data_IF_511594561224
#
_entry.id   IF_511594561224
#
_cell.length_a   1.000
_cell.length_b   1.000
_cell.length_c   1.000
_cell.angle_alpha   90.00
_cell.angle_beta   90.00
_cell.angle_gamma   90.00
#
_symmetry.space_group_name_H-M   'P 1'
#
loop_
_entity.id
_entity.type
_entity.pdbx_description
1 polymer ?
#
# COMPACT_ATOMS: atom_id res chain seq x y z
N UNK A 1 -36.59 12.94 -47.91
CA UNK A 1 -35.86 11.94 -48.02
C UNK A 1 -34.66 11.71 -47.43
N UNK A 2 -33.58 10.82 -46.90
CA UNK A 2 -32.23 10.64 -46.95
C UNK A 2 -31.89 10.64 -45.44
N UNK A 3 -32.85 9.17 -44.74
CA UNK A 3 -31.73 7.80 -44.19
C UNK A 3 -31.24 8.51 -43.04
N UNK A 4 -31.81 7.30 -41.68
CA UNK A 4 -31.22 7.21 -40.50
C UNK A 4 -29.67 6.43 -40.49
N UNK A 5 -29.22 6.71 -39.48
CA UNK A 5 -28.62 5.53 -38.75
C UNK A 5 -28.47 5.43 -37.20
N UNK A 6 -29.26 4.12 -36.45
CA UNK A 6 -29.06 3.94 -35.70
C UNK A 6 -28.21 2.91 -34.90
N UNK A 7 -27.21 2.99 -34.40
CA UNK A 7 -26.63 1.85 -34.07
C UNK A 7 -26.64 1.20 -32.59
N UNK A 8 -27.37 0.00 -32.64
CA UNK A 8 -27.70 -0.26 -31.39
C UNK A 8 -26.59 -1.72 -31.00
N UNK A 9 -26.18 -1.50 -30.05
CA UNK A 9 -25.30 -2.94 -29.50
C UNK A 9 -26.09 -3.76 -28.56
N UNK A 10 -26.48 -4.86 -29.33
CA UNK A 10 -27.24 -6.38 -28.26
C UNK A 10 -26.10 -6.75 -27.75
N UNK A 11 -25.91 -6.76 -26.36
CA UNK A 11 -24.83 -7.94 -25.49
C UNK A 11 -25.46 -9.33 -25.66
N UNK A 12 -24.79 -9.86 -26.21
CA UNK A 12 -25.49 -11.77 -26.10
C UNK A 12 -24.52 -12.46 -24.78
N UNK A 13 -25.33 -12.43 -23.66
CA UNK A 13 -24.63 -13.52 -22.42
C UNK A 13 -24.81 -15.09 -22.72
N UNK A 14 -24.02 -15.61 -22.45
CA UNK A 14 -23.74 -16.72 -22.69
C UNK A 14 -23.67 -17.20 -20.66
N UNK A 15 -24.66 -18.10 -20.50
CA UNK A 15 -24.72 -18.31 -19.29
C UNK A 15 -24.42 -20.02 -19.70
N UNK A 16 -23.49 -20.40 -18.39
CA UNK A 16 -22.92 -21.98 -18.54
C UNK A 16 -23.06 -21.80 -16.71
N UNK A 17 -24.26 -22.84 -16.38
CA UNK A 17 -24.65 -23.73 -15.24
C UNK A 17 -23.98 -24.68 -15.56
N UNK A 18 -23.05 -25.76 -14.17
CA UNK A 18 -23.13 -26.41 -13.56
C UNK A 18 -22.63 -27.38 -13.49
N UNK A 19 -22.02 -28.39 -12.71
CA UNK A 19 -21.39 -29.63 -12.93
C UNK A 19 -19.90 -30.43 -11.89
N UNK A 20 -20.27 -30.20 -11.12
CA UNK A 20 -19.54 -30.78 -9.79
C UNK A 20 -19.96 -32.16 -10.08
N UNK A 21 -18.32 -32.60 -10.31
CA UNK A 21 -18.12 -34.26 -10.42
C UNK A 21 -17.16 -34.62 -9.29
N UNK A 22 -17.81 -35.44 -9.03
CA UNK A 22 -16.93 -35.90 -7.71
C UNK A 22 -16.33 -37.46 -8.53
N UNK A 23 -15.05 -37.45 -7.91
CA UNK A 23 -14.57 -38.87 -8.40
C UNK A 23 -13.84 -39.41 -7.04
N UNK A 24 -14.49 -40.86 -7.05
CA UNK A 24 -14.35 -41.75 -6.57
C UNK A 24 -13.35 -42.59 -7.04
N UNK A 25 -12.44 -43.56 -6.19
CA UNK A 25 -11.52 -44.28 -6.32
C UNK A 25 -12.01 -45.79 -6.93
N UNK A 26 -11.08 -46.22 -8.03
CA UNK A 26 -11.41 -47.75 -8.31
C UNK A 26 -9.62 -48.32 -8.61
N UNK A 27 -9.75 -49.36 -8.11
CA UNK A 27 -8.35 -50.06 -8.27
C UNK A 27 -8.56 -50.95 -9.34
N UNK A 28 -7.40 -51.37 -9.81
CA UNK A 28 -6.53 -52.68 -10.12
C UNK A 28 -6.31 -53.50 -10.83
N UNK A 29 -5.19 -53.66 -10.82
CA UNK A 29 -3.69 -54.42 -11.28
C UNK A 29 -4.10 -55.08 -13.00
N UNK A 30 -2.93 -55.03 -13.83
CA UNK A 30 -1.95 -55.99 -14.12
C UNK A 30 -0.76 -56.01 -15.47
N UNK A 31 0.17 -56.34 -15.02
CA UNK A 31 1.66 -57.01 -15.56
C UNK A 31 2.05 -56.38 -16.58
N UNK A 32 3.46 -56.44 -16.93
CA UNK A 32 5.02 -56.94 -17.80
C UNK A 32 4.71 -55.99 -18.63
N UNK A 33 5.86 -55.68 -19.24
CA UNK A 33 7.53 -55.75 -18.84
C UNK A 33 8.35 -54.58 -19.61
N UNK A 34 8.80 -54.37 -19.24
CA UNK A 34 10.78 -53.58 -19.70
C UNK A 34 10.74 -52.69 -20.94
N UNK A 35 11.28 -51.48 -20.30
CA UNK A 35 12.49 -50.93 -20.57
C UNK A 35 12.75 -49.31 -20.53
N UNK A 36 13.90 -48.85 -19.62
CA UNK A 36 14.59 -47.90 -19.78
C UNK A 36 14.19 -46.43 -20.27
N UNK A 37 13.91 -45.39 -19.87
CA UNK A 37 14.51 -44.69 -20.16
C UNK A 37 13.63 -42.92 -19.49
N UNK A 38 14.14 -41.74 -18.58
CA UNK A 38 13.90 -40.56 -18.77
C UNK A 38 12.74 -40.26 -17.53
N UNK A 39 13.31 -40.07 -16.83
CA UNK A 39 12.95 -38.58 -15.35
C UNK A 39 12.67 -37.20 -15.97
N UNK A 40 11.51 -36.99 -16.47
CA UNK A 40 10.90 -35.49 -16.72
C UNK A 40 9.67 -35.10 -17.22
N UNK A 41 8.99 -35.08 -16.32
CA UNK A 41 7.82 -34.00 -16.42
C UNK A 41 6.35 -34.02 -16.29
N UNK A 42 6.67 -33.61 -14.83
CA UNK A 42 5.97 -33.40 -14.22
C UNK A 42 5.84 -31.65 -13.54
N UNK A 43 5.71 -31.02 -14.41
CA UNK A 43 5.42 -29.38 -14.40
C UNK A 43 3.67 -29.11 -14.76
N UNK A 44 3.24 -29.33 -14.09
CA UNK A 44 1.33 -29.21 -13.79
C UNK A 44 1.54 -27.83 -13.44
N UNK A 45 1.04 -27.00 -14.27
CA UNK A 45 0.23 -25.77 -14.34
C UNK A 45 -0.15 -25.32 -12.91
N UNK A 46 0.70 -24.35 -12.26
CA UNK A 46 0.32 -23.26 -11.06
C UNK A 46 -1.12 -22.82 -11.43
N UNK A 47 -2.29 -22.54 -10.60
CA UNK A 47 -3.51 -22.07 -10.44
C UNK A 47 -3.22 -20.74 -9.92
N UNK A 48 -3.39 -19.21 -9.88
CA UNK A 48 -2.90 -17.96 -9.81
C UNK A 48 -3.37 -17.96 -7.91
N UNK A 49 -2.68 -16.83 -7.16
CA UNK A 49 -2.58 -15.85 -6.72
C UNK A 49 -1.87 -14.99 -6.67
N UNK A 50 -1.49 -13.65 -6.67
CA UNK A 50 0.06 -12.54 -7.00
C UNK A 50 -0.42 -12.71 -5.66
N UNK A 51 0.53 -13.33 -4.76
CA UNK A 51 1.17 -12.75 -3.26
C UNK A 51 1.97 -12.05 -3.30
N UNK A 52 2.61 -11.24 -2.88
CA UNK A 52 3.31 -9.79 -2.84
C UNK A 52 4.73 -10.02 -3.09
N UNK A 53 5.49 -11.43 -3.15
CA UNK A 53 6.44 -11.69 -3.82
C UNK A 53 6.50 -12.33 -5.21
N UNK A 54 5.86 -12.28 -6.09
CA UNK A 54 5.95 -12.76 -7.52
C UNK A 54 6.62 -12.29 -8.12
N UNK A 55 8.48 -12.77 -8.11
CA UNK A 55 9.52 -12.46 -8.62
C UNK A 55 10.87 -12.83 -8.73
N UNK A 56 11.46 -12.81 -7.32
CA UNK A 56 12.81 -12.39 -6.81
C UNK A 56 12.99 -14.13 -6.43
N UNK A 57 13.28 -15.02 -6.75
CA UNK A 57 13.50 -16.47 -6.29
C UNK A 57 15.09 -16.17 -5.76
N UNK A 58 16.14 -15.38 -6.09
CA UNK A 58 17.31 -15.45 -5.78
C UNK A 58 17.51 -14.40 -4.65
N UNK A 59 16.22 -13.28 -4.61
CA UNK A 59 16.62 -12.58 -3.25
C UNK A 59 16.43 -13.30 -1.96
N UNK A 60 14.81 -14.26 -1.99
CA UNK A 60 14.66 -15.32 -1.20
C UNK A 60 15.97 -16.27 -0.61
N UNK A 61 16.20 -16.73 -2.13
CA UNK A 61 17.57 -17.94 -1.66
C UNK A 61 18.86 -17.11 -1.15
N UNK A 62 19.04 -16.18 -1.14
CA UNK A 62 19.87 -15.26 -0.71
C UNK A 62 19.90 -15.07 0.64
N UNK A 63 19.00 -14.48 1.04
CA UNK A 63 18.97 -13.90 2.51
C UNK A 63 18.31 -15.40 3.62
N UNK A 64 17.82 -16.21 3.03
CA UNK A 64 17.50 -17.62 3.44
C UNK A 64 19.29 -18.06 4.09
N UNK A 65 20.00 -17.80 2.74
CA UNK A 65 21.14 -18.36 3.09
C UNK A 65 21.98 -17.16 4.42
N UNK A 66 22.13 -16.08 3.95
CA UNK A 66 22.50 -15.17 5.08
C UNK A 66 22.00 -15.82 6.90
N UNK A 67 20.53 -16.09 7.02
CA UNK A 67 19.89 -16.57 7.69
C UNK A 67 20.23 -18.17 8.06
N UNK A 68 21.50 -18.35 7.28
CA UNK A 68 21.98 -19.75 7.72
C UNK A 68 20.51 -21.03 7.42
N UNK A 69 19.74 -20.52 6.91
CA UNK A 69 18.53 -21.42 6.29
C UNK A 69 18.87 -22.18 5.20
N UNK A 70 18.34 -23.84 5.13
CA UNK A 70 18.29 -24.32 4.16
C UNK A 70 17.30 -23.97 3.28
N UNK A 71 17.69 -23.96 1.56
CA UNK A 71 17.02 -23.98 0.62
C UNK A 71 16.74 -24.52 -0.52
N UNK A 72 17.16 -25.68 -0.07
CA UNK A 72 16.72 -26.97 -1.08
C UNK A 72 15.39 -27.99 -0.77
N UNK A 73 15.01 -28.16 -1.65
CA UNK A 73 13.73 -28.51 -1.62
C UNK A 73 12.37 -28.05 -1.01
N UNK A 74 12.68 -26.73 -0.51
CA UNK A 74 11.83 -26.09 0.07
C UNK A 74 11.20 -24.90 -1.15
N UNK A 75 9.76 -24.86 -1.01
CA UNK A 75 8.87 -23.50 -2.08
C UNK A 75 9.06 -22.50 -1.14
N UNK A 76 8.97 -21.33 -1.89
CA UNK A 76 8.95 -20.11 -1.76
C UNK A 76 7.92 -19.54 -0.30
N UNK A 77 6.63 -20.35 -0.28
CA UNK A 77 6.07 -20.35 1.06
C UNK A 77 6.86 -20.54 2.20
N UNK A 78 7.23 -21.93 2.69
CA UNK A 78 7.62 -22.22 3.20
C UNK A 78 9.29 -21.48 3.84
N UNK A 79 9.93 -20.82 2.56
CA UNK A 79 11.15 -20.23 2.87
C UNK A 79 10.58 -19.00 3.59
N UNK A 80 9.50 -18.37 3.22
CA UNK A 80 9.17 -16.85 3.44
C UNK A 80 8.79 -16.86 4.64
N UNK A 81 8.31 -18.06 5.51
CA UNK A 81 8.13 -18.49 6.41
C UNK A 81 8.96 -18.54 7.41
N UNK A 82 10.26 -19.17 7.36
CA UNK A 82 11.25 -19.58 7.65
C UNK A 82 12.09 -18.25 8.10
N UNK A 83 12.16 -17.85 7.00
CA UNK A 83 13.18 -15.86 6.73
C UNK A 83 12.46 -15.38 8.17
N UNK A 84 11.12 -15.23 8.09
CA UNK A 84 10.52 -14.54 8.43
C UNK A 84 10.51 -14.22 10.21
N UNK A 85 10.45 -15.38 10.47
CA UNK A 85 11.00 -16.20 11.93
C UNK A 85 12.07 -16.14 12.43
N UNK A 86 12.93 -16.48 11.44
CA UNK A 86 14.87 -16.14 11.65
C UNK A 86 15.09 -14.72 12.08
N UNK A 87 14.40 -13.96 10.97
CA UNK A 87 14.45 -12.15 11.51
C UNK A 87 13.24 -11.91 12.60
N UNK A 88 13.08 -12.28 12.79
CA UNK A 88 11.92 -12.07 14.02
C UNK A 88 12.56 -12.32 15.39
N UNK A 89 13.44 -13.41 15.20
CA UNK A 89 14.21 -13.81 16.77
C UNK A 89 15.60 -12.81 16.71
N UNK A 90 16.40 -12.43 15.10
CA UNK A 90 16.97 -11.85 15.92
C UNK A 90 16.64 -10.67 16.09
N UNK A 91 15.98 -9.32 15.72
CA UNK A 91 15.24 -8.22 15.54
C UNK A 91 14.86 -8.44 17.39
N UNK A 92 14.25 -9.76 17.69
CA UNK A 92 14.14 -9.83 19.29
C UNK A 92 15.32 -10.10 19.74
N UNK A 93 16.26 -10.74 19.85
CA UNK A 93 17.92 -10.58 20.35
C UNK A 93 18.30 -9.39 20.71
N UNK A 94 18.30 -8.30 19.69
CA UNK A 94 18.70 -7.10 18.95
C UNK A 94 18.01 -5.94 20.02
N UNK A 95 16.64 -6.70 20.50
CA UNK A 95 15.92 -5.32 21.48
C UNK A 95 15.76 -6.53 23.04
N UNK A 96 16.16 -7.09 23.17
CA UNK A 96 17.02 -7.97 24.57
C UNK A 96 15.36 -8.57 24.95
N UNK A 97 14.51 -9.28 23.71
CA UNK A 97 13.69 -10.11 24.23
C UNK A 97 13.69 -11.67 24.13
N UNK A 98 13.33 -12.16 24.74
CA UNK A 98 13.63 -13.68 25.33
C UNK A 98 12.67 -14.39 24.10
N UNK A 99 13.24 -14.94 23.44
CA UNK A 99 12.44 -15.77 22.37
C UNK A 99 12.04 -17.38 22.75
N UNK A 100 13.01 -18.44 23.87
CA UNK A 100 12.70 -19.43 24.20
C UNK A 100 10.80 -19.42 24.61
N UNK A 101 10.28 -20.61 24.58
CA UNK A 101 9.06 -20.66 24.37
C UNK A 101 7.75 -20.13 24.20
N UNK A 102 8.40 -18.99 23.15
CA UNK A 102 7.05 -18.24 22.63
C UNK A 102 7.00 -18.64 21.32
N UNK A 103 5.62 -18.73 20.72
CA UNK A 103 4.79 -18.61 19.51
C UNK A 103 5.75 -17.41 18.60
N UNK A 104 5.52 -17.37 17.26
CA UNK A 104 5.95 -16.44 16.36
C UNK A 104 4.69 -15.19 16.43
N UNK A 105 3.06 -15.63 16.71
CA UNK A 105 2.65 -14.82 16.89
C UNK A 105 2.92 -13.74 18.24
N UNK A 106 3.05 -14.27 19.33
CA UNK A 106 3.50 -13.31 20.25
C UNK A 106 4.93 -12.70 20.30
N UNK A 107 6.05 -13.21 19.50
CA UNK A 107 6.77 -12.80 19.61
C UNK A 107 7.13 -11.47 18.93
N UNK A 108 6.15 -11.74 17.79
CA UNK A 108 5.96 -10.93 16.71
C UNK A 108 5.42 -9.19 17.37
N UNK A 109 4.69 -9.50 18.35
CA UNK A 109 3.57 -8.31 18.99
C UNK A 109 4.77 -7.81 20.03
N UNK A 110 5.70 -8.56 20.87
CA UNK A 110 6.91 -8.09 21.73
C UNK A 110 7.82 -7.40 20.93
N UNK A 111 8.19 -7.70 19.64
CA UNK A 111 9.19 -7.01 19.04
C UNK A 111 8.73 -5.43 18.41
N UNK A 112 7.41 -5.87 17.97
CA UNK A 112 6.53 -4.45 17.53
C UNK A 112 6.12 -3.69 18.10
N UNK A 113 5.99 -4.02 19.72
CA UNK A 113 5.85 -3.06 20.62
C UNK A 113 7.00 -2.39 21.46
N UNK A 114 8.30 -3.44 21.22
CA UNK A 114 9.85 -3.06 21.97
C UNK A 114 9.85 -1.69 21.02
N UNK A 115 9.90 -2.23 19.36
CA UNK A 115 10.33 -1.06 18.37
C UNK A 115 9.28 0.53 18.53
N UNK A 116 8.28 0.26 18.81
CA UNK A 116 7.55 1.54 18.80
C UNK A 116 7.75 2.31 19.70
N UNK A 117 7.98 1.60 21.13
CA UNK A 117 8.25 2.30 22.23
C UNK A 117 10.02 2.91 22.13
N UNK A 118 11.01 2.30 20.97
CA UNK A 118 12.01 2.98 21.18
C UNK A 118 11.89 4.19 20.31
N UNK A 119 10.84 4.08 19.49
CA UNK A 119 10.77 5.13 18.30
C UNK A 119 10.24 6.30 18.68
N UNK A 120 9.20 6.27 19.97
CA UNK A 120 8.51 7.07 20.31
C UNK A 120 9.22 7.70 21.30
N UNK A 121 10.26 7.01 22.35
CA UNK A 121 11.41 7.79 22.98
C UNK A 121 12.20 8.76 22.23
N UNK A 122 12.73 8.01 20.88
CA UNK A 122 13.59 9.20 20.04
C UNK A 122 12.68 10.57 19.35
N UNK A 123 10.85 10.13 19.54
CA UNK A 123 10.26 11.31 19.58
C UNK A 123 9.57 12.20 20.83
N UNK A 124 10.30 11.96 22.00
CA UNK A 124 9.87 12.67 23.04
C UNK A 124 8.52 12.09 23.22
N UNK A 125 8.25 10.90 23.19
CA UNK A 125 6.80 10.57 23.54
C UNK A 125 6.44 9.77 24.53
N UNK A 126 6.10 9.95 25.55
CA UNK A 126 6.02 9.23 26.80
C UNK A 126 5.57 7.76 26.37
N UNK A 127 5.91 6.49 26.50
CA UNK A 127 5.63 4.95 26.56
C UNK A 127 4.49 4.66 27.65
N UNK A 128 4.66 5.24 28.94
CA UNK A 128 4.21 4.77 29.94
C UNK A 128 2.65 4.68 29.47
N UNK A 129 2.06 3.10 30.19
CA UNK A 129 0.41 2.47 30.04
C UNK A 129 -0.35 2.80 28.47
N UNK A 130 0.80 2.93 27.49
CA UNK A 130 0.23 2.93 25.89
C UNK A 130 0.76 1.45 25.31
N UNK A 131 -0.66 1.22 24.48
CA UNK A 131 -0.36 0.21 24.32
C UNK A 131 0.33 0.22 22.62
N UNK A 132 0.49 -1.09 21.95
CA UNK A 132 0.98 -0.95 20.30
C UNK A 132 0.02 0.38 19.35
N UNK A 133 -1.32 0.31 19.78
CA UNK A 133 -2.05 1.16 18.76
C UNK A 133 -1.62 2.36 19.23
N UNK A 134 -1.70 2.60 20.47
CA UNK A 134 -1.68 4.02 21.15
C UNK A 134 -0.63 4.96 20.74
N UNK A 135 0.81 3.70 20.47
CA UNK A 135 1.77 4.57 20.42
C UNK A 135 1.98 5.05 18.84
N UNK A 136 1.28 4.06 17.90
CA UNK A 136 1.75 4.35 16.67
C UNK A 136 0.63 5.25 16.48
N UNK A 137 -0.45 5.83 17.05
CA UNK A 137 -0.98 6.66 16.80
C UNK A 137 -0.37 8.11 16.88
N UNK A 138 0.06 7.92 18.27
CA UNK A 138 0.99 9.49 19.08
C UNK A 138 2.36 9.15 18.30
N UNK A 139 2.85 8.04 17.59
CA UNK A 139 4.07 8.83 16.68
C UNK A 139 3.62 9.09 15.69
N UNK A 140 2.76 8.91 14.85
CA UNK A 140 1.99 9.28 13.43
C UNK A 140 1.68 10.80 14.01
N UNK A 141 1.02 11.07 14.84
CA UNK A 141 0.57 12.47 15.03
C UNK A 141 1.49 13.26 15.22
N UNK A 142 2.67 12.93 16.12
CA UNK A 142 3.87 14.04 16.08
C UNK A 142 4.93 13.76 14.79
N UNK A 143 5.14 13.19 14.17
CA UNK A 143 5.53 13.22 12.98
C UNK A 143 4.38 14.26 11.79
N UNK A 144 2.75 13.99 12.08
CA UNK A 144 2.37 15.33 11.34
C UNK A 144 2.67 16.52 11.61
N UNK A 145 3.09 16.59 13.22
CA UNK A 145 3.06 18.32 13.28
C UNK A 145 3.98 18.34 12.85
N UNK A 146 5.54 17.82 13.09
CA UNK A 146 6.66 18.39 12.25
C UNK A 146 6.66 18.82 10.74
N UNK A 147 6.18 17.58 10.40
CA UNK A 147 5.48 18.06 8.60
C UNK A 147 4.76 19.36 8.70
N UNK A 148 3.81 19.29 9.31
CA UNK A 148 3.28 20.90 9.41
C UNK A 148 4.03 22.09 9.64
N UNK A 149 4.70 22.11 10.85
CA UNK A 149 5.40 22.90 11.36
C UNK A 149 6.92 23.66 9.61
N UNK A 150 7.03 22.54 9.18
CA UNK A 150 7.93 22.57 8.25
C UNK A 150 7.25 23.47 6.86
N UNK A 151 5.99 23.23 6.84
CA UNK A 151 5.57 23.67 5.82
C UNK A 151 4.16 25.21 6.37
N UNK A 152 4.40 25.37 7.43
CA UNK A 152 3.98 26.56 8.19
C UNK A 152 2.50 26.09 8.22
N UNK A 153 2.29 25.18 8.46
CA UNK A 153 0.39 24.38 8.79
C UNK A 153 0.75 24.74 10.28
N UNK A 154 -0.37 25.43 10.98
CA UNK A 154 -0.86 25.26 12.72
C UNK A 154 -1.39 23.56 13.15
N UNK A 155 -0.77 23.88 14.13
CA UNK A 155 -1.08 22.73 14.97
C UNK A 155 -1.79 22.72 15.99
N UNK A 156 -2.15 23.09 16.31
CA UNK A 156 -3.03 23.99 17.61
C UNK A 156 -4.30 22.98 17.53
N UNK A 157 -4.46 22.26 18.53
CA UNK A 157 -5.85 21.52 18.57
C UNK A 157 -6.56 20.69 17.83
N UNK A 158 -5.58 20.38 16.83
CA UNK A 158 -5.88 19.68 15.63
C UNK A 158 -5.38 18.07 15.49
N UNK A 159 -6.44 17.17 15.16
CA UNK A 159 -6.57 15.83 15.41
C UNK A 159 -5.50 15.35 14.05
N UNK A 160 -5.14 14.29 13.80
CA UNK A 160 -4.22 13.52 12.74
C UNK A 160 -4.95 13.83 11.08
N UNK A 161 -6.00 13.63 11.27
CA UNK A 161 -6.65 13.62 10.06
C UNK A 161 -6.67 15.10 10.01
N UNK A 162 -7.12 16.11 10.10
CA UNK A 162 -6.85 17.33 10.22
C UNK A 162 -6.31 18.14 9.47
N UNK A 163 -4.84 17.47 10.71
CA UNK A 163 -3.55 17.90 9.67
C UNK A 163 -2.93 17.78 8.39
N UNK A 164 -3.35 16.52 8.12
CA UNK A 164 -3.42 15.51 6.99
C UNK A 164 -3.99 16.34 6.14
N UNK A 165 -5.17 16.77 6.20
CA UNK A 165 -5.62 17.26 4.85
C UNK A 165 -5.44 18.87 4.54
N UNK A 166 -4.70 19.89 5.79
CA UNK A 166 -3.58 20.73 6.08
C UNK A 166 -2.07 20.64 5.36
N UNK A 167 -1.95 19.91 5.98
CA UNK A 167 -0.31 19.55 5.27
C UNK A 167 -0.32 19.09 3.49
N UNK A 168 -1.47 18.55 3.08
CA UNK A 168 -1.48 18.24 1.68
C UNK A 168 -1.87 19.37 1.09
N UNK A 169 -2.54 20.09 1.60
CA UNK A 169 -2.95 21.50 0.58
C UNK A 169 -2.19 22.37 0.57
N UNK A 170 -1.16 22.55 1.48
CA UNK A 170 -0.12 23.59 2.22
C UNK A 170 1.26 22.83 0.82
N UNK A 171 1.14 21.66 0.88
CA UNK A 171 2.11 20.89 -0.05
C UNK A 171 1.57 21.04 -1.50
N UNK A 172 0.42 21.25 -1.91
CA UNK A 172 -0.03 21.78 -3.11
C UNK A 172 -0.13 22.91 -3.52
N UNK A 173 -0.31 23.72 -2.60
CA UNK A 173 -0.03 25.05 -2.71
C UNK A 173 1.21 25.47 -3.13
N UNK A 174 2.28 24.83 -2.17
CA UNK A 174 3.65 25.22 -2.26
C UNK A 174 4.02 25.00 -4.15
N UNK A 175 3.41 23.58 -4.23
CA UNK A 175 4.47 22.98 -5.37
C UNK A 175 3.40 23.80 -6.78
N UNK A 176 2.03 24.38 -6.60
CA UNK A 176 1.64 25.00 -7.49
C UNK A 176 2.44 26.36 -7.64
N UNK A 177 2.98 27.23 -6.60
CA UNK A 177 3.42 28.78 -6.56
C UNK A 177 4.99 28.24 -6.98
N UNK A 178 5.54 26.87 -7.57
CA UNK A 178 6.45 26.47 -7.65
C UNK A 178 6.44 26.57 -9.31
N UNK A 179 5.44 25.77 -9.80
CA UNK A 179 5.24 25.71 -11.04
C UNK A 179 4.59 26.98 -11.68
N UNK A 180 4.14 27.59 -10.96
CA UNK A 180 3.62 29.02 -11.72
C UNK A 180 1.86 28.79 -11.99
N UNK A 181 1.57 27.58 -11.03
CA UNK A 181 -0.27 27.87 -10.97
C UNK A 181 -0.52 28.72 -9.86
N UNK A 182 -1.98 29.45 -10.69
CA UNK A 182 -2.59 29.92 -9.69
C UNK A 182 -3.40 28.94 -8.90
N UNK A 183 -3.51 29.58 -7.19
CA UNK A 183 -4.15 29.05 -6.68
C UNK A 183 -5.51 29.68 -5.89
N UNK A 184 -5.96 30.86 -7.15
CA UNK A 184 -6.93 31.52 -6.51
C UNK A 184 -8.15 30.69 -7.35
N UNK A 185 -9.60 30.85 -6.52
CA UNK A 185 -10.81 30.68 -6.79
C UNK A 185 -11.07 28.60 -7.18
N UNK A 186 -9.77 28.51 -7.15
CA UNK A 186 -9.81 26.39 -7.20
C UNK A 186 -10.17 25.76 -6.43
N UNK A 187 -10.80 24.84 -6.62
CA UNK A 187 -10.90 23.68 -5.97
C UNK A 187 -9.70 22.75 -5.62
N UNK A 188 -9.53 21.81 -4.71
CA UNK A 188 -8.60 21.29 -4.69
C UNK A 188 -8.19 20.29 -5.42
N UNK A 189 -9.10 19.53 -6.24
CA UNK A 189 -9.15 18.65 -7.38
C UNK A 189 -8.97 19.45 -8.66
N UNK A 190 -9.12 20.46 -9.08
CA UNK A 190 -9.15 21.43 -10.07
C UNK A 190 -7.45 21.61 -10.28
N UNK A 191 -6.77 22.48 -8.76
CA UNK A 191 -5.83 22.62 -8.44
C UNK A 191 -4.75 21.34 -8.98
N UNK A 192 -4.97 20.26 -7.97
CA UNK A 192 -4.36 18.87 -8.05
C UNK A 192 -4.19 18.57 -9.54
N UNK A 193 -4.89 18.67 -10.48
CA UNK A 193 -4.69 18.42 -12.11
C UNK A 193 -3.61 19.35 -12.81
N UNK A 194 -3.96 21.13 -12.22
CA UNK A 194 -3.50 21.38 -12.61
C UNK A 194 -1.64 21.58 -12.65
N UNK A 195 -1.60 21.71 -10.97
CA UNK A 195 -0.50 21.25 -10.66
C UNK A 195 0.64 20.23 -11.46
N UNK A 196 -0.55 18.89 -11.91
CA UNK A 196 0.08 17.78 -12.17
C UNK A 196 0.67 18.00 -13.85
N UNK A 197 -0.63 18.92 -14.23
CA UNK A 197 0.25 19.31 -15.51
C UNK A 197 1.25 19.93 -16.02
N UNK A 198 0.89 21.00 -14.63
CA UNK A 198 2.07 21.75 -15.26
C UNK A 198 3.45 21.27 -14.77
N UNK A 199 3.71 20.05 -13.55
CA UNK A 199 4.34 19.81 -13.79
C UNK A 199 5.33 18.64 -14.44
N UNK A 200 3.77 18.03 -15.19
CA UNK A 200 4.50 16.80 -16.35
C UNK A 200 4.76 17.90 -17.66
N UNK A 201 4.41 18.77 -18.12
CA UNK A 201 4.48 19.98 -18.98
C UNK A 201 5.85 20.41 -19.06
N UNK A 202 6.32 20.50 -17.46
CA UNK A 202 7.62 21.28 -17.02
C UNK A 202 8.93 19.70 -17.59
N UNK A 203 8.65 18.09 -17.05
CA UNK A 203 9.69 17.63 -17.10
C UNK A 203 9.50 17.22 -18.74
N UNK A 204 8.41 17.41 -19.00
CA UNK A 204 8.46 17.27 -20.88
C UNK A 204 9.45 18.19 -21.49
N UNK A 205 9.50 19.14 -21.19
CA UNK A 205 9.97 20.13 -21.57
C UNK A 205 11.98 19.99 -21.46
N UNK A 206 11.75 19.80 -20.37
CA UNK A 206 13.44 18.84 -19.68
C UNK A 206 13.98 17.79 -20.09
N UNK A 207 13.37 17.09 -20.52
CA UNK A 207 13.70 15.67 -21.51
C UNK A 207 13.51 15.99 -23.33
N UNK A 208 12.86 17.44 -23.72
CA UNK A 208 12.36 17.13 -25.17
C UNK A 208 11.34 16.90 -25.49
N UNK A 209 10.32 16.31 -25.17
CA UNK A 209 9.17 15.94 -25.38
C UNK A 209 8.16 16.98 -25.60
N UNK A 210 7.59 16.63 -26.73
CA UNK A 210 6.59 17.17 -27.43
C UNK A 210 5.33 16.75 -26.54
N UNK A 211 4.36 18.15 -26.32
CA UNK A 211 3.20 17.78 -26.06
C UNK A 211 1.85 18.53 -26.40
N UNK A 212 2.01 19.18 -27.56
CA UNK A 212 1.61 19.37 -28.35
C UNK A 212 0.43 18.05 -29.10
N UNK A 213 -1.06 17.77 -28.92
CA UNK A 213 -1.38 16.63 -29.25
C UNK A 213 -1.95 15.62 -28.88
N UNK A 214 -0.85 15.63 -27.76
CA UNK A 214 -1.24 14.41 -26.77
C UNK A 214 -2.38 14.54 -25.55
N UNK A 215 -2.51 13.18 -25.12
CA UNK A 215 -2.85 13.15 -23.46
C UNK A 215 -2.00 13.47 -22.36
N UNK A 216 -2.41 14.04 -21.42
CA UNK A 216 -1.27 14.17 -20.29
C UNK A 216 -0.77 12.92 -19.80
N UNK A 217 -1.71 11.80 -19.80
CA UNK A 217 -1.28 10.60 -19.33
C UNK A 217 -0.04 9.92 -20.36
N UNK A 218 -0.29 10.25 -21.62
CA UNK A 218 1.01 9.86 -22.73
C UNK A 218 2.45 10.63 -22.35
N UNK A 219 2.04 11.69 -22.32
CA UNK A 219 3.22 12.51 -22.10
C UNK A 219 4.11 12.35 -20.60
N UNK A 220 3.20 11.97 -19.48
CA UNK A 220 3.43 11.44 -18.05
C UNK A 220 3.82 10.23 -18.59
N UNK A 221 3.92 8.92 -19.11
CA UNK A 221 4.61 7.91 -19.63
C UNK A 221 5.82 8.33 -20.12
N UNK A 222 5.86 8.88 -21.14
CA UNK A 222 7.18 9.03 -21.87
C UNK A 222 8.01 10.07 -21.25
N UNK A 223 7.82 10.95 -20.57
CA UNK A 223 8.44 11.99 -19.28
C UNK A 223 9.20 10.75 -18.41
N UNK A 224 8.56 10.17 -17.86
CA UNK A 224 8.82 8.80 -17.08
C UNK A 224 9.70 8.01 -17.54
N UNK A 225 9.40 7.73 -19.03
CA UNK A 225 10.27 6.40 -19.65
C UNK A 225 11.33 7.19 -19.93
N UNK A 226 11.88 8.43 -20.40
CA UNK A 226 13.02 9.05 -20.65
C UNK A 226 13.51 9.52 -19.32
N UNK A 227 13.18 9.83 -18.00
CA UNK A 227 13.83 9.96 -16.75
C UNK A 227 14.33 8.68 -16.17
N UNK A 228 13.29 7.73 -16.63
CA UNK A 228 14.25 6.28 -16.03
C UNK A 228 15.48 5.93 -16.95
N UNK A 229 15.39 6.31 -18.27
CA UNK A 229 16.86 6.07 -19.54
C UNK A 229 17.82 7.14 -18.73
N UNK A 230 17.28 8.49 -18.35
CA UNK A 230 18.51 9.22 -18.33
C UNK A 230 19.27 8.89 -16.73
N UNK A 231 18.47 8.13 -15.84
CA UNK A 231 19.17 8.27 -14.73
C UNK A 231 19.98 6.69 -14.80
N UNK A 232 19.62 5.68 -15.92
CA UNK A 232 20.08 4.48 -16.06
C UNK A 232 21.19 4.96 -16.86
N UNK A 233 21.19 5.60 -17.43
CA UNK A 233 22.53 6.41 -18.23
C UNK A 233 23.73 6.74 -17.27
N UNK A 234 23.19 7.70 -16.91
CA UNK A 234 23.88 8.65 -14.91
C UNK A 234 24.59 7.19 -14.52
N UNK A 235 23.67 6.46 -14.16
CA UNK A 235 24.37 4.99 -13.01
C UNK A 235 24.75 4.09 -13.69
N UNK A 236 25.16 4.51 -15.23
CA UNK A 236 25.64 2.85 -16.07
C UNK A 236 25.40 1.89 -15.71
N UNK A 237 24.00 1.98 -16.01
CA UNK A 237 22.82 0.62 -16.19
C UNK A 237 23.16 0.19 -17.58
N UNK A 238 22.88 -0.50 -17.76
CA UNK A 238 22.62 -1.62 -19.37
C UNK A 238 21.08 -1.31 -19.93
N UNK A 239 21.16 -0.49 -20.64
CA UNK A 239 19.23 -0.42 -21.35
C UNK A 239 18.52 -1.58 -21.99
N UNK A 240 19.91 -2.16 -22.93
CA UNK A 240 19.40 -2.65 -24.32
C UNK A 240 18.74 -4.16 -23.58
N UNK A 241 17.76 -4.44 -24.30
CA UNK A 241 17.07 -5.83 -24.03
C UNK A 241 16.56 -5.68 -22.85
N UNK A 242 16.23 -4.75 -22.37
CA UNK A 242 15.33 -4.28 -20.97
C UNK A 242 14.07 -3.71 -21.20
N UNK A 243 13.18 -3.47 -20.54
CA UNK A 243 11.77 -3.24 -19.92
C UNK A 243 12.06 -2.20 -19.23
N UNK A 244 11.09 -0.84 -19.39
CA UNK A 244 11.52 0.14 -18.56
C UNK A 244 11.05 0.36 -17.23
N UNK A 245 10.35 -1.18 -16.88
CA UNK A 245 10.24 -1.25 -15.41
C UNK A 245 11.73 -1.84 -14.81
N UNK A 246 12.26 -2.74 -15.37
CA UNK A 246 13.35 -3.66 -15.29
C UNK A 246 14.67 -2.74 -15.25
N UNK A 247 14.41 -1.91 -15.76
CA UNK A 247 15.49 -0.30 -15.80
C UNK A 247 15.00 0.55 -14.50
N UNK A 248 14.34 0.64 -14.20
CA UNK A 248 13.61 2.14 -13.19
C UNK A 248 13.73 0.67 -11.77
N UNK A 249 13.65 -0.09 -12.11
CA UNK A 249 13.90 -1.39 -10.57
C UNK A 249 15.57 -1.40 -10.48
N UNK A 250 15.95 -1.04 -10.91
CA UNK A 250 17.62 -1.31 -11.00
C UNK A 250 18.45 0.13 -10.97
N UNK A 251 17.61 1.31 -11.39
CA UNK A 251 17.60 2.42 -10.80
C UNK A 251 17.68 3.01 -9.65
N UNK A 252 16.47 2.07 -9.06
CA UNK A 252 15.87 2.71 -8.07
C UNK A 252 17.02 2.29 -6.40
N UNK A 253 17.43 0.90 -7.06
CA UNK A 253 18.41 -0.09 -5.94
C UNK A 253 19.58 0.73 -6.34
N UNK A 254 20.12 1.21 -7.47
CA UNK A 254 21.44 2.04 -7.33
C UNK A 254 21.24 3.20 -6.85
N UNK A 255 20.33 3.78 -6.75
CA UNK A 255 19.74 5.38 -6.29
C UNK A 255 20.51 4.90 -4.52
N UNK A 256 19.40 4.04 -3.85
CA UNK A 256 19.44 3.45 -2.85
C UNK A 256 21.00 2.99 -2.23
N UNK A 257 21.30 2.38 -3.06
CA UNK A 257 22.53 1.95 -2.52
C UNK A 257 24.02 3.15 -2.37
N UNK A 258 23.89 3.95 -3.69
CA UNK A 258 24.80 4.90 -3.34
C UNK A 258 24.25 6.17 -2.20
N UNK A 259 22.95 6.01 -2.20
CA UNK A 259 22.97 7.17 -0.99
C UNK A 259 23.13 6.27 0.41
N UNK A 260 23.35 4.99 0.82
CA UNK A 260 23.30 4.08 1.82
C UNK A 260 25.42 4.37 2.12
N UNK A 261 25.60 4.79 1.15
CA UNK A 261 27.22 5.14 0.56
C UNK A 261 28.09 6.15 1.42
N UNK A 262 26.80 7.41 0.82
CA UNK A 262 27.06 8.54 0.83
C UNK A 262 26.75 8.59 2.48
N UNK A 263 25.73 8.23 3.19
CA UNK A 263 25.97 8.32 4.76
C UNK A 263 26.41 7.49 5.33
N UNK A 264 27.12 7.00 4.77
CA UNK A 264 28.11 6.06 5.43
C UNK A 264 27.64 4.40 5.94
N UNK A 265 26.67 4.20 5.80
CA UNK A 265 25.33 3.14 5.68
C UNK A 265 26.12 1.91 5.17
N UNK A 266 26.32 0.67 5.93
CA UNK A 266 26.97 -0.56 5.17
C UNK A 266 25.98 -1.48 4.08
N UNK A 267 26.04 -1.77 2.77
CA UNK A 267 25.59 -1.77 1.95
C UNK A 267 25.79 -3.96 1.99
N UNK A 268 26.48 -4.44 2.89
CA UNK A 268 27.16 -5.43 2.68
C UNK A 268 25.70 -6.60 3.39
N UNK A 269 25.26 -7.59 2.88
CA UNK A 269 24.31 -8.14 3.27
C UNK A 269 22.67 -7.43 3.86
N UNK A 270 22.52 -6.44 2.69
CA UNK A 270 21.63 -5.53 3.64
C UNK A 270 20.39 -5.76 1.77
N UNK A 271 19.30 -5.92 1.92
CA UNK A 271 18.48 -5.63 1.10
C UNK A 271 18.06 -4.55 0.84
N UNK A 272 17.66 -3.83 -0.38
CA UNK A 272 16.92 -2.69 -0.81
C UNK A 272 16.36 -1.84 0.39
N UNK A 273 15.49 -2.43 1.00
CA UNK A 273 14.19 -2.41 1.56
C UNK A 273 14.86 -2.02 3.41
N UNK A 274 15.59 -2.73 3.61
CA UNK A 274 16.51 -2.43 4.94
C UNK A 274 17.51 -1.43 4.76
N UNK A 275 18.43 -1.22 3.60
CA UNK A 275 18.69 -0.04 3.34
C UNK A 275 17.61 1.24 3.60
N UNK A 276 16.81 1.09 2.85
CA UNK A 276 16.23 2.45 2.81
C UNK A 276 15.02 2.57 4.74
N UNK A 277 15.28 1.65 5.25
CA UNK A 277 14.54 2.05 6.71
C UNK A 277 15.67 2.32 7.44
N UNK A 278 17.26 1.94 7.24
CA UNK A 278 18.31 2.54 7.96
C UNK A 278 18.69 4.23 7.31
N UNK A 279 18.57 4.37 6.19
CA UNK A 279 18.57 5.79 5.24
C UNK A 279 17.66 6.21 6.23
N UNK A 280 16.70 6.02 6.02
CA UNK A 280 14.97 6.94 6.97
C UNK A 280 15.40 7.29 8.43
N UNK A 281 15.99 6.27 8.91
CA UNK A 281 16.41 6.58 10.45
C UNK A 281 17.52 7.38 10.45
N UNK A 282 18.00 7.46 9.64
CA UNK A 282 19.55 8.58 10.05
C UNK A 282 19.20 9.89 9.00
N UNK A 283 18.66 9.67 7.56
CA UNK A 283 18.27 11.11 7.53
C UNK A 283 16.89 11.08 6.31
N UNK A 284 15.82 10.80 7.23
CA UNK A 284 14.29 10.67 6.05
C UNK A 284 14.15 11.71 5.11
N UNK A 285 14.79 12.79 4.98
CA UNK A 285 14.96 13.63 4.06
C UNK A 285 15.61 13.49 2.90
N UNK A 286 16.79 13.12 2.96
CA UNK A 286 17.49 12.90 1.74
C UNK A 286 16.87 11.60 1.21
N UNK A 287 15.92 10.55 1.91
CA UNK A 287 15.52 9.59 1.38
C UNK A 287 14.40 9.73 0.57
N UNK A 288 13.71 10.60 0.88
CA UNK A 288 12.56 11.36 0.33
C UNK A 288 12.87 12.34 -1.01
N UNK A 289 14.22 12.95 -0.74
CA UNK A 289 14.56 13.55 -2.08
C UNK A 289 14.82 13.03 -3.34
N UNK A 290 15.96 11.78 -2.99
CA UNK A 290 15.93 10.64 -3.84
C UNK A 290 14.93 9.93 -4.64
N UNK A 291 13.96 10.60 -4.16
CA UNK A 291 12.40 9.69 -4.95
C UNK A 291 11.65 10.90 -4.99
N UNK A 292 11.61 12.07 -4.26
CA UNK A 292 10.78 13.35 -5.09
C UNK A 292 10.70 13.72 -6.39
N UNK A 293 11.78 13.23 -7.36
CA UNK A 293 11.97 14.26 -8.42
C UNK A 293 11.10 13.36 -9.39
N UNK A 294 10.37 12.10 -9.27
CA UNK A 294 9.40 11.70 -10.13
C UNK A 294 8.71 10.67 -9.44
N UNK A 295 7.61 11.14 -9.25
CA UNK A 295 6.48 10.27 -8.73
C UNK A 295 6.76 9.61 -7.44
N UNK A 296 7.47 9.81 -7.07
CA UNK A 296 8.04 9.07 -5.77
C UNK A 296 6.83 8.78 -4.60
N UNK A 297 6.71 7.46 -4.10
CA UNK A 297 6.11 6.73 -3.46
C UNK A 297 4.34 7.83 -2.61
N UNK A 298 4.38 8.73 -3.03
CA UNK A 298 3.12 9.59 -3.22
C UNK A 298 2.85 9.91 -4.58
N UNK A 299 3.26 9.24 -5.78
CA UNK A 299 3.38 9.30 -6.78
C UNK A 299 1.29 9.46 -7.57
N UNK A 300 1.31 10.79 -7.79
CA UNK A 300 0.09 11.49 -7.76
C UNK A 300 -1.34 10.43 -8.18
N UNK A 301 -1.58 9.48 -6.53
CA UNK A 301 -2.74 8.85 -6.24
C UNK A 301 -3.38 10.21 -6.29
N UNK A 302 -4.15 10.57 -7.54
CA UNK A 302 -5.89 10.86 -7.87
C UNK A 302 -6.64 10.00 -7.11
N UNK A 303 -7.11 10.24 -5.42
CA UNK A 303 -8.26 9.41 -4.96
C UNK A 303 -8.32 8.24 -4.98
N UNK A 304 -7.41 7.48 -3.96
CA UNK A 304 -8.19 6.35 -3.15
C UNK A 304 -7.03 6.47 -1.94
N UNK A 305 -8.15 6.87 -1.17
CA UNK A 305 -7.62 7.05 0.53
C UNK A 305 -6.08 6.52 1.04
N UNK A 306 -4.98 7.74 1.41
CA UNK A 306 -3.94 7.62 1.88
C UNK A 306 -4.08 6.73 3.19
N UNK A 307 -4.09 5.59 2.61
CA UNK A 307 -3.56 4.22 4.06
C UNK A 307 -2.21 4.43 4.06
N UNK A 308 -1.35 5.41 5.09
CA UNK A 308 -0.64 5.13 5.98
C UNK A 308 -0.65 4.24 7.08
N UNK A 309 -0.28 3.15 6.59
CA UNK A 309 -0.08 2.34 7.39
C UNK A 309 -1.20 1.24 7.18
N UNK A 310 -1.10 0.51 6.07
CA UNK A 310 -1.22 -1.15 6.46
C UNK A 310 -0.31 -1.95 6.81
N UNK A 311 0.37 -1.70 7.46
CA UNK A 311 0.52 -2.83 8.50
C UNK A 311 0.17 -4.26 8.06
N UNK A 312 1.17 -5.36 8.01
CA UNK A 312 0.62 -6.58 7.47
C UNK A 312 0.22 -6.94 8.98
N UNK A 313 -1.55 -6.72 9.25
CA UNK A 313 -2.20 -7.50 10.51
C UNK A 313 -2.56 -8.58 9.48
N UNK A 314 -1.43 -9.94 9.88
CA UNK A 314 -2.22 -10.74 9.89
C UNK A 314 -3.12 -11.60 10.78
N UNK A 315 -4.49 -11.21 10.08
CA UNK A 315 -5.89 -11.42 10.67
C UNK A 315 -6.53 -12.54 9.95
N UNK A 316 -6.27 -13.82 9.92
CA UNK A 316 -6.85 -14.80 9.41
C UNK A 316 -8.00 -14.96 10.58
N UNK A 317 -8.71 -14.50 11.01
CA UNK A 317 -9.88 -14.35 11.65
C UNK A 317 -11.06 -15.44 11.01
N UNK A 318 -10.91 -16.26 11.12
CA UNK A 318 -12.04 -18.00 11.25
C UNK A 318 -12.13 -17.72 12.54
N UNK A 319 -13.45 -17.06 12.52
CA UNK A 319 -14.36 -16.47 13.25
C UNK A 319 -15.03 -18.38 13.98
N UNK A 320 -13.98 -18.38 15.44
CA UNK A 320 -14.58 -19.67 16.39
C UNK A 320 -15.67 -18.90 17.67
N UNK A 321 -16.87 -18.71 17.07
CA UNK A 321 -17.95 -18.89 17.73
C UNK A 321 -17.89 -19.87 18.99
N UNK A 322 -17.32 -19.77 20.27
CA UNK A 322 -17.58 -20.66 21.61
C UNK A 322 -18.17 -19.70 22.38
N UNK A 323 -19.34 -19.69 22.63
CA UNK A 323 -19.98 -20.50 23.30
C UNK A 323 -20.69 -20.24 24.58
N UNK A 324 -21.27 -19.38 25.07
CA UNK A 324 -22.39 -19.27 26.50
C UNK A 324 -23.65 -18.62 25.55
N UNK A 325 -24.82 -19.31 26.27
CA UNK A 325 -24.99 -20.68 27.29
C UNK A 325 -26.22 -20.35 27.31
N UNK A 326 -27.27 -21.83 27.27
CA UNK A 326 -28.43 -22.25 27.95
C UNK A 326 -29.57 -20.73 27.93
N UNK A 327 -30.45 -21.52 27.29
CA UNK A 327 -31.99 -20.54 27.88
C UNK A 327 -33.35 -21.11 27.26
N UNK A 328 -33.67 -22.31 27.42
CA UNK A 328 -34.89 -22.87 27.15
C UNK A 328 -36.01 -22.10 26.95
N UNK A 329 -37.25 -22.21 26.36
CA UNK A 329 -38.47 -21.53 26.37
C UNK A 329 -39.02 -21.71 24.81
N UNK A 330 -39.51 -22.95 24.64
CA UNK A 330 -40.81 -23.39 23.49
C UNK A 330 -41.91 -21.84 23.45
N UNK A 331 -42.44 -21.36 22.44
CA UNK A 331 -43.49 -20.37 22.45
C UNK A 331 -43.89 -20.25 21.03
N UNK A 332 -45.16 -21.03 20.37
CA UNK A 332 -46.01 -21.08 19.33
C UNK A 332 -47.09 -19.74 19.53
N UNK A 333 -47.20 -19.52 18.67
CA UNK A 333 -48.74 -18.51 18.26
C UNK A 333 -48.27 -16.85 18.25
N UNK A 334 -48.71 -16.07 17.56
CA UNK A 334 -49.83 -16.62 16.77
C UNK A 334 -50.46 -14.70 16.38
N UNK A 335 -50.98 -14.42 15.23
CA UNK A 335 -51.76 -13.68 14.78
C UNK A 335 -52.40 -12.44 15.25
N UNK A 336 -52.36 -11.38 15.33
CA UNK A 336 -52.93 -10.19 15.85
C UNK A 336 -53.31 -8.97 14.86
N UNK A 337 -54.11 -9.17 13.79
CA UNK A 337 -54.81 -7.42 13.07
C UNK A 337 -55.25 -6.76 14.33
N UNK A 338 -55.68 -5.76 13.83
CA UNK A 338 -56.29 -4.31 14.36
C UNK A 338 -55.09 -3.28 14.73
N UNK A 339 -56.13 -2.11 14.79
CA UNK A 339 -56.49 -1.06 14.00
C UNK A 339 -56.93 -0.06 14.76
N UNK A 340 -57.34 0.90 13.65
CA UNK A 340 -57.60 2.63 13.89
C UNK A 340 -56.78 3.04 14.64
N UNK A 341 -56.65 4.43 14.69
CA UNK A 341 -57.32 5.16 13.68
C UNK A 341 -57.42 6.74 13.87
N UNK A 342 -57.40 8.21 13.67
CA UNK A 342 -57.49 9.15 14.10
C UNK A 342 -56.34 10.23 13.46
N UNK A 343 -56.56 10.98 12.32
CA UNK A 343 -56.97 12.39 12.24
C UNK A 343 -57.20 13.53 13.49
N UNK A 344 -56.95 15.02 12.55
CA UNK A 344 -57.39 16.08 13.62
C UNK A 344 -55.32 16.23 13.92
N UNK A 345 -55.29 17.97 13.63
CA UNK A 345 -55.79 19.24 13.61
C UNK A 345 -54.50 19.70 13.52
N UNK A 346 -54.49 21.33 12.96
CA UNK A 346 -54.58 22.64 13.06
C UNK A 346 -53.81 23.35 14.22
N UNK A 347 -53.39 24.54 13.76
CA UNK A 347 -53.48 25.97 14.20
C UNK A 347 -52.28 26.09 14.48
N UNK A 348 -51.23 27.24 14.42
CA UNK A 348 -51.70 28.17 13.98
C UNK A 348 -50.50 29.75 13.75
N UNK A 349 -50.25 29.97 12.84
CA UNK A 349 -50.56 31.49 13.19
C UNK A 349 -50.16 32.54 13.82
N UNK A 350 -49.37 33.42 13.17
CA UNK A 350 -48.98 34.78 13.41
C UNK A 350 -47.84 35.27 13.57
N UNK A 351 -47.40 36.89 12.90
CA UNK A 351 -47.06 37.90 13.02
C UNK A 351 -45.42 38.03 13.72
N UNK A 352 -44.43 39.28 13.33
CA UNK A 352 -45.00 40.45 12.30
C UNK A 352 -43.69 41.29 12.48
N UNK A 353 -43.64 42.91 12.26
CA UNK A 353 -42.83 43.28 12.43
C UNK A 353 -41.78 44.17 11.39
N UNK A 354 -42.25 44.73 10.03
CA UNK A 354 -40.89 45.45 9.62
C UNK A 354 -39.98 46.21 10.90
N UNK A 355 -39.34 46.65 9.40
CA UNK A 355 -38.03 47.40 10.12
C UNK A 355 -37.27 48.36 9.19
N UNK A 356 -37.20 49.67 8.52
CA UNK A 356 -36.61 50.26 7.63
C UNK A 356 -35.45 50.64 8.40
N UNK A 357 -34.55 50.96 7.40
CA UNK A 357 -32.97 50.95 7.87
C UNK A 357 -32.22 51.72 7.01
N UNK A 358 -31.94 52.93 6.53
CA UNK A 358 -30.79 53.68 5.84
C UNK A 358 -30.51 52.94 4.30
#
# INVERSE_FOLDING_TARGET
MKKKSVIGFTIAGALLLGGYATTSLANDDSTTSTAATTVKSFLGKGFGHKGYYGGNSEALIEKAKDLGISTSGKDAQTLMGEIRQATLKNEANELGIKTDGKDVATLAEEVQLASLKERAKDLGISTDGKDAAALHDAIRLENLKDKAKELGVSTDNKDAQTLMEEIRTANLNKRAKELGVSTEGKDQQTLQQEVHTAFINQEAKKYGITVDGKDIREVAQEVQSAKVKADAKELNITIDGKTIGEIAQEVQEKKVVNLAKELGISTANKDTRELMEEIRDKDADKLDELFEDGFGRHGMGFGHGGGFGKGNGFGNGEGFGKGSGFGHGGGKGGMGQGGFGGEGGRGGMHHNGGGQGF
#
